data_IF_481734294717
#
_entry.id   IF_481734294717
#
_cell.length_a   1.000
_cell.length_b   1.000
_cell.length_c   1.000
_cell.angle_alpha   90.00
_cell.angle_beta   90.00
_cell.angle_gamma   90.00
#
_symmetry.space_group_name_H-M   'P 1'
#
loop_
_entity.id
_entity.type
_entity.pdbx_description
1 polymer ?
#
# COMPACT_ATOMS: atom_id res chain seq x y z
N UNK A 1 19.67 -13.34 -2.73
CA UNK A 1 19.12 -13.31 -1.48
C UNK A 1 19.37 -11.40 -1.14
N UNK A 2 17.87 -10.93 -0.68
CA UNK A 2 18.34 -9.01 -0.25
C UNK A 2 19.56 -9.28 0.72
N UNK A 3 20.89 -9.00 0.23
CA UNK A 3 22.26 -8.98 0.78
C UNK A 3 22.16 -7.89 1.99
N UNK A 4 21.43 -6.97 1.58
CA UNK A 4 21.25 -5.46 2.52
C UNK A 4 20.52 -5.69 3.34
N UNK A 5 18.85 -6.08 3.42
CA UNK A 5 18.25 -6.24 4.44
C UNK A 5 18.80 -7.37 5.57
N UNK A 6 19.42 -8.21 5.09
CA UNK A 6 20.36 -9.35 6.09
C UNK A 6 21.33 -9.39 6.52
N UNK A 7 22.26 -8.47 6.07
CA UNK A 7 23.93 -7.82 6.72
C UNK A 7 23.47 -6.54 7.25
N UNK A 8 22.37 -5.99 7.08
CA UNK A 8 21.73 -4.93 8.21
C UNK A 8 21.50 -5.99 9.43
N UNK A 9 20.44 -6.74 9.38
CA UNK A 9 20.11 -7.62 10.79
C UNK A 9 21.78 -8.02 11.11
N UNK A 10 22.23 -8.68 10.72
CA UNK A 10 23.55 -9.19 11.43
C UNK A 10 24.27 -8.23 11.95
N UNK A 11 24.31 -7.13 11.33
CA UNK A 11 25.30 -6.23 11.99
C UNK A 11 24.67 -5.48 12.94
N UNK A 12 23.59 -5.60 13.26
CA UNK A 12 23.13 -5.26 13.97
C UNK A 12 22.56 -6.33 15.64
N UNK A 13 22.92 -7.53 15.00
CA UNK A 13 23.22 -8.28 16.07
C UNK A 13 24.00 -8.32 16.80
N UNK A 14 25.27 -7.88 16.21
CA UNK A 14 26.67 -7.77 16.64
C UNK A 14 26.96 -6.41 17.41
N UNK A 15 25.58 -5.93 17.66
CA UNK A 15 25.95 -4.52 18.16
C UNK A 15 26.53 -3.62 17.82
N UNK A 16 26.65 -3.18 16.33
CA UNK A 16 26.80 -2.00 15.76
C UNK A 16 25.71 -1.66 15.67
N UNK A 17 25.81 -0.07 15.71
CA UNK A 17 24.58 0.90 15.28
C UNK A 17 24.98 1.82 13.99
N UNK A 18 23.98 1.97 13.80
CA UNK A 18 23.95 3.04 12.25
C UNK A 18 23.36 4.33 12.72
N UNK A 19 24.00 5.55 11.91
CA UNK A 19 23.13 6.68 11.70
C UNK A 19 22.55 6.93 10.81
N UNK A 20 21.65 7.31 10.88
CA UNK A 20 21.16 7.93 9.11
C UNK A 20 21.38 9.42 9.64
N UNK A 21 22.18 9.97 8.68
CA UNK A 21 22.12 11.72 8.37
C UNK A 21 21.45 11.78 7.35
N UNK A 22 21.36 12.80 7.37
CA UNK A 22 20.39 13.91 6.27
C UNK A 22 20.95 15.42 6.07
N UNK A 23 21.54 15.87 5.84
CA UNK A 23 22.25 17.33 5.87
C UNK A 23 21.83 18.12 5.06
N UNK A 24 21.27 19.08 5.47
CA UNK A 24 20.65 20.21 5.58
C UNK A 24 21.53 20.92 3.82
N UNK A 25 20.45 20.74 2.80
CA UNK A 25 21.04 20.59 1.50
C UNK A 25 22.24 19.59 0.91
N UNK A 26 22.22 19.21 1.49
CA UNK A 26 22.71 17.33 1.05
C UNK A 26 21.89 17.20 -0.64
N UNK A 27 22.23 17.53 -1.22
CA UNK A 27 21.25 16.71 -2.46
C UNK A 27 22.05 15.35 -2.76
N UNK A 28 21.09 14.94 -2.34
CA UNK A 28 21.07 13.13 -3.03
C UNK A 28 22.08 13.73 -4.41
N UNK A 29 22.43 12.47 -4.50
CA UNK A 29 22.91 12.54 -6.17
C UNK A 29 22.08 11.33 -6.54
N UNK A 30 20.81 11.51 -6.59
CA UNK A 30 19.72 11.34 -7.06
C UNK A 30 19.96 11.37 -8.93
N UNK A 31 20.58 10.36 -9.66
CA UNK A 31 20.85 9.77 -10.63
C UNK A 31 19.34 9.45 -10.93
N UNK A 32 18.37 10.51 -11.47
CA UNK A 32 16.67 10.10 -11.28
C UNK A 32 16.58 9.52 -12.47
N UNK A 33 17.91 8.82 -13.50
CA UNK A 33 17.80 8.04 -14.28
C UNK A 33 17.38 6.70 -14.16
N UNK A 34 16.34 6.06 -13.98
CA UNK A 34 15.70 5.30 -14.05
C UNK A 34 16.60 3.69 -14.69
N UNK A 35 17.28 2.94 -14.48
CA UNK A 35 18.28 2.35 -15.31
C UNK A 35 17.46 1.11 -15.86
N UNK A 36 17.84 1.88 -17.53
CA UNK A 36 17.39 0.65 -18.76
C UNK A 36 17.80 -0.51 -18.07
N UNK A 37 18.91 -1.38 -17.68
CA UNK A 37 19.35 -2.35 -16.71
C UNK A 37 19.86 -1.96 -15.43
N UNK A 38 18.83 -2.88 -14.41
CA UNK A 38 19.72 -2.94 -13.09
C UNK A 38 21.08 -3.77 -12.61
N UNK A 39 21.95 -3.24 -12.67
CA UNK A 39 23.87 -3.81 -12.10
C UNK A 39 23.69 -3.02 -10.75
N UNK A 40 23.76 -4.27 -9.91
CA UNK A 40 24.23 -3.40 -8.32
C UNK A 40 25.63 -3.98 -8.15
N UNK A 41 26.78 -3.36 -7.47
CA UNK A 41 28.15 -3.27 -6.48
C UNK A 41 28.05 -2.83 -5.17
N UNK A 42 27.89 -4.17 -4.59
CA UNK A 42 27.86 -3.62 -2.44
C UNK A 42 30.07 -2.71 -3.23
N UNK A 43 29.98 -1.65 -2.06
CA UNK A 43 31.57 -1.19 -2.11
C UNK A 43 31.69 -0.71 -0.99
N UNK A 44 32.39 -1.86 -0.21
CA UNK A 44 32.73 -1.21 1.09
C UNK A 44 33.84 -0.36 1.08
N UNK A 45 33.54 0.86 1.47
CA UNK A 45 34.47 1.98 2.12
C UNK A 45 34.84 2.02 3.69
N UNK A 46 36.10 1.66 3.68
CA UNK A 46 37.10 1.57 4.53
C UNK A 46 37.83 3.00 5.15
N UNK A 47 36.82 3.22 6.57
CA UNK A 47 37.22 4.94 7.15
C UNK A 47 38.13 4.59 7.92
N UNK A 48 39.25 5.68 7.63
CA UNK A 48 40.63 5.41 8.55
C UNK A 48 39.77 5.42 10.31
N UNK A 49 40.38 4.90 11.01
CA UNK A 49 40.04 4.68 12.47
C UNK A 49 39.96 5.88 12.75
N UNK A 50 38.95 6.40 13.83
CA UNK A 50 39.10 7.66 15.09
C UNK A 50 39.89 6.46 16.14
N UNK A 51 40.82 7.32 17.31
CA UNK A 51 40.84 6.46 18.89
C UNK A 51 39.39 6.40 19.08
N UNK A 52 39.13 5.10 19.42
CA UNK A 52 38.09 4.83 20.33
C UNK A 52 36.71 4.93 20.05
N UNK A 53 36.20 4.47 18.92
CA UNK A 53 34.71 3.40 18.24
C UNK A 53 35.26 3.04 16.84
N UNK A 54 35.45 1.72 16.87
CA UNK A 54 35.11 1.69 15.31
C UNK A 54 33.79 2.23 14.54
N UNK A 55 33.71 3.70 13.64
CA UNK A 55 32.26 4.03 13.35
C UNK A 55 32.60 3.11 11.57
N UNK A 56 32.33 2.08 11.46
CA UNK A 56 31.76 1.32 9.70
C UNK A 56 30.72 2.42 9.35
N UNK A 57 31.29 3.19 8.52
CA UNK A 57 30.41 4.22 7.62
C UNK A 57 29.59 3.23 6.28
N UNK A 58 28.99 2.61 6.25
CA UNK A 58 28.21 2.18 5.01
C UNK A 58 27.90 2.76 4.23
N UNK A 59 28.79 3.62 3.39
CA UNK A 59 28.21 4.36 2.21
C UNK A 59 27.58 3.62 1.05
N UNK A 60 26.54 3.74 1.43
CA UNK A 60 26.17 3.11 -0.34
C UNK A 60 26.12 4.29 -1.41
N UNK A 61 27.16 4.06 -2.04
CA UNK A 61 27.23 5.07 -2.72
C UNK A 61 27.03 4.32 -4.41
N UNK A 62 26.11 4.84 -5.36
CA UNK A 62 25.75 4.92 -6.20
C UNK A 62 26.42 5.48 -7.36
N UNK A 63 27.83 4.30 -6.99
CA UNK A 63 29.25 4.54 -8.19
C UNK A 63 28.83 3.46 -9.39
N UNK A 64 27.84 4.60 -9.92
CA UNK A 64 28.30 4.24 -11.87
C UNK A 64 29.06 5.18 -12.03
N UNK A 65 29.93 4.72 -12.75
CA UNK A 65 30.98 5.66 -13.40
C UNK A 65 30.44 5.64 -14.46
N UNK A 66 29.25 6.02 -15.01
CA UNK A 66 28.67 6.74 -16.10
C UNK A 66 29.89 7.42 -16.96
N UNK A 67 30.72 6.78 -17.65
CA UNK A 67 31.30 7.18 -18.94
C UNK A 67 30.13 7.14 -20.13
N UNK A 68 29.13 7.68 -19.51
CA UNK A 68 28.20 7.44 -20.38
C UNK A 68 27.63 9.29 -20.87
N UNK A 69 28.39 9.37 -22.09
CA UNK A 69 28.08 10.49 -22.85
C UNK A 69 26.35 10.76 -22.40
N UNK A 70 26.01 11.63 -22.15
CA UNK A 70 24.69 11.89 -22.54
C UNK A 70 24.34 12.13 -23.99
N UNK A 71 24.00 10.69 -24.33
CA UNK A 71 23.58 10.82 -25.91
C UNK A 71 22.20 10.69 -26.04
N UNK A 72 22.04 12.56 -26.19
CA UNK A 72 20.22 12.83 -27.24
C UNK A 72 19.79 11.69 -27.79
N UNK A 73 19.57 10.59 -27.67
CA UNK A 73 18.65 9.27 -28.48
C UNK A 73 17.57 9.59 -27.80
N UNK A 74 16.87 10.20 -28.89
CA UNK A 74 15.44 10.05 -28.59
C UNK A 74 14.29 9.39 -28.98
N UNK A 75 14.61 8.05 -27.76
CA UNK A 75 13.65 6.97 -27.86
C UNK A 75 12.35 7.91 -27.37
N UNK A 76 11.57 7.25 -27.98
CA UNK A 76 10.04 7.34 -27.76
C UNK A 76 9.36 7.30 -26.07
N UNK A 77 8.59 8.44 -25.60
CA UNK A 77 8.26 8.25 -24.40
C UNK A 77 7.71 7.24 -23.75
N UNK A 78 7.20 6.56 -24.65
CA UNK A 78 5.89 5.79 -23.93
C UNK A 78 6.76 4.13 -24.15
N UNK A 79 7.93 4.06 -24.88
CA UNK A 79 8.53 2.89 -24.64
C UNK A 79 9.54 2.88 -23.25
N UNK A 80 9.99 3.73 -22.81
CA UNK A 80 10.93 4.31 -21.57
C UNK A 80 9.79 3.99 -20.44
N UNK A 81 8.57 4.12 -20.45
CA UNK A 81 7.09 4.14 -19.39
C UNK A 81 6.85 2.60 -19.14
N UNK A 82 7.46 2.04 -20.18
CA UNK A 82 6.97 0.65 -19.78
C UNK A 82 8.15 -0.37 -18.94
N UNK A 83 9.06 0.01 -19.68
CA UNK A 83 10.70 -0.29 -19.25
C UNK A 83 10.61 -0.63 -17.39
N UNK A 84 10.44 1.19 -17.48
CA UNK A 84 10.28 1.69 -15.98
C UNK A 84 9.64 0.96 -15.22
N UNK A 85 8.34 0.60 -15.57
CA UNK A 85 6.95 0.24 -14.60
C UNK A 85 7.48 -1.64 -14.22
N UNK A 86 8.02 -2.16 -15.31
CA UNK A 86 7.98 -3.95 -15.15
C UNK A 86 9.37 -4.31 -14.13
N UNK A 87 10.60 -2.75 -13.96
CA UNK A 87 11.53 -3.06 -13.41
C UNK A 87 11.02 -2.54 -11.66
N UNK A 88 10.04 -1.57 -11.50
CA UNK A 88 9.67 -1.45 -10.48
C UNK A 88 8.82 -2.41 -9.80
N UNK A 89 8.14 -3.18 -10.21
CA UNK A 89 6.93 -4.65 -10.10
C UNK A 89 7.92 -6.02 -9.83
N UNK A 90 9.03 -6.05 -10.52
CA UNK A 90 10.10 -6.59 -10.50
C UNK A 90 10.81 -6.56 -8.91
N UNK A 91 11.52 -5.15 -9.21
CA UNK A 91 11.84 -5.02 -7.34
C UNK A 91 11.23 -5.25 -6.72
N UNK A 92 10.00 -5.15 -6.35
CA UNK A 92 8.85 -5.10 -5.36
C UNK A 92 9.25 -6.98 -5.18
N UNK A 93 8.97 -7.70 -6.16
CA UNK A 93 9.09 -8.67 -6.58
C UNK A 93 10.17 -9.61 -6.07
N UNK A 94 11.28 -9.00 -5.72
CA UNK A 94 12.53 -9.32 -5.58
C UNK A 94 12.50 -9.13 -4.28
N UNK A 95 12.37 -7.81 -3.46
CA UNK A 95 12.41 -7.52 -2.33
C UNK A 95 11.45 -8.34 -1.54
N UNK A 96 10.10 -8.85 -2.03
CA UNK A 96 9.26 -9.30 -0.96
C UNK A 96 10.31 -11.13 -1.13
N UNK A 97 10.20 -11.65 -2.48
CA UNK A 97 11.00 -13.29 -2.47
C UNK A 97 12.98 -13.21 -1.61
N UNK A 98 13.02 -11.78 -1.52
CA UNK A 98 14.13 -11.81 -0.38
C UNK A 98 13.98 -11.95 1.11
N UNK A 99 12.94 -11.27 1.10
CA UNK A 99 12.11 -11.31 2.33
C UNK A 99 11.34 -12.59 2.91
N UNK A 100 10.96 -13.08 1.99
CA UNK A 100 10.31 -14.12 2.42
C UNK A 100 11.52 -15.80 2.10
N UNK A 101 12.25 -15.68 1.74
CA UNK A 101 13.91 -16.60 1.72
C UNK A 101 14.65 -16.62 2.97
N UNK A 102 14.68 -15.16 3.32
CA UNK A 102 15.46 -14.58 4.68
C UNK A 102 14.63 -15.57 6.17
N UNK A 103 13.13 -15.79 5.92
CA UNK A 103 12.62 -16.36 6.85
C UNK A 103 12.53 -17.66 7.01
N UNK A 104 12.46 -17.81 5.24
CA UNK A 104 12.60 -19.74 5.40
C UNK A 104 14.17 -20.17 5.68
N UNK A 105 14.71 -19.64 5.56
CA UNK A 105 16.65 -19.69 5.59
C UNK A 105 16.86 -19.98 7.10
N UNK A 106 16.59 -18.70 7.84
CA UNK A 106 16.94 -18.65 8.92
C UNK A 106 16.07 -18.42 10.11
N UNK A 107 14.90 -18.65 9.22
CA UNK A 107 13.89 -19.13 10.30
C UNK A 107 13.38 -17.93 11.30
N UNK A 108 11.60 -17.80 11.39
CA UNK A 108 11.33 -16.71 12.71
C UNK A 108 12.06 -15.85 13.68
N UNK A 109 12.62 -17.03 14.16
CA UNK A 109 14.17 -16.62 15.67
C UNK A 109 14.60 -15.59 15.08
N UNK A 110 15.32 -15.86 14.34
CA UNK A 110 16.64 -14.50 13.77
C UNK A 110 15.98 -13.11 13.81
N UNK A 111 14.87 -12.98 13.62
CA UNK A 111 14.41 -11.42 13.69
C UNK A 111 13.45 -11.39 14.67
N UNK A 112 12.69 -12.45 15.51
CA UNK A 112 11.87 -12.24 17.11
C UNK A 112 12.83 -12.54 17.96
N UNK A 113 12.93 -13.87 18.19
CA UNK A 113 12.88 -14.63 19.69
C UNK A 113 14.60 -15.11 19.82
N UNK A 114 15.59 -14.93 18.41
CA UNK A 114 16.43 -16.05 18.79
C UNK A 114 18.01 -14.84 18.34
N UNK A 115 18.44 -13.94 19.08
CA UNK A 115 19.65 -12.69 18.83
C UNK A 115 19.52 -11.56 19.82
N UNK A 116 20.96 -11.24 19.79
CA UNK A 116 21.09 -10.37 21.00
C UNK A 116 21.14 -8.85 19.67
N UNK A 117 19.98 -8.43 20.17
CA UNK A 117 19.67 -7.02 19.32
C UNK A 117 19.84 -6.08 20.05
N UNK A 118 20.57 -4.97 19.72
CA UNK A 118 20.69 -3.58 21.44
C UNK A 118 19.55 -3.32 21.86
N UNK A 119 18.37 -3.45 20.93
CA UNK A 119 16.98 -3.00 21.90
C UNK A 119 16.46 -3.50 21.33
N UNK A 120 14.79 -3.96 22.44
CA UNK A 120 13.35 -4.62 21.78
C UNK A 120 13.07 -3.89 20.60
N UNK A 121 13.28 -2.27 20.28
CA UNK A 121 12.83 -1.57 19.26
C UNK A 121 13.08 -2.16 17.89
N UNK A 122 15.18 -2.15 17.50
CA UNK A 122 15.14 -2.98 16.67
C UNK A 122 14.98 -4.49 16.23
N UNK A 123 14.56 -5.21 17.04
CA UNK A 123 13.88 -6.47 16.87
C UNK A 123 12.77 -6.41 16.07
N UNK A 124 11.91 -5.66 16.51
CA UNK A 124 10.47 -5.44 16.20
C UNK A 124 10.70 -4.60 14.97
N UNK A 125 11.65 -3.73 14.72
CA UNK A 125 11.63 -2.91 13.22
C UNK A 125 12.12 -4.39 12.40
N UNK A 126 13.16 -5.12 12.72
CA UNK A 126 13.60 -6.58 11.89
C UNK A 126 12.62 -7.36 11.50
N UNK A 127 11.60 -7.95 12.54
CA UNK A 127 10.20 -8.80 12.72
C UNK A 127 9.52 -7.96 11.65
N UNK A 128 9.16 -6.76 11.79
CA UNK A 128 8.00 -6.33 10.73
C UNK A 128 8.83 -5.99 9.05
N UNK A 129 9.94 -5.82 9.21
CA UNK A 129 10.39 -6.02 7.84
C UNK A 129 10.75 -7.25 7.06
N UNK A 130 10.98 -8.42 8.04
CA UNK A 130 11.04 -9.44 7.41
C UNK A 130 9.75 -10.08 7.31
N UNK A 131 8.56 -9.73 7.41
CA UNK A 131 7.30 -10.42 7.84
C UNK A 131 6.22 -9.52 6.89
N UNK A 132 6.44 -8.24 6.89
CA UNK A 132 5.98 -7.22 5.89
C UNK A 132 4.85 -8.01 4.87
N UNK A 133 5.42 -8.75 4.23
CA UNK A 133 4.91 -9.37 2.92
C UNK A 133 3.75 -10.31 3.16
N UNK A 134 3.42 -10.51 4.93
CA UNK A 134 1.99 -11.12 5.23
C UNK A 134 0.82 -10.28 5.77
N UNK A 135 1.22 -8.55 5.19
CA UNK A 135 0.40 -7.74 5.49
C UNK A 135 -0.80 -7.38 3.82
N UNK A 136 -0.10 -7.92 2.70
CA UNK A 136 -0.55 -8.22 1.88
C UNK A 136 -1.66 -9.09 1.82
N UNK A 137 -1.70 -10.28 2.40
CA UNK A 137 -3.01 -11.29 2.62
C UNK A 137 -3.91 -11.00 2.91
N UNK A 138 -4.51 -10.07 4.15
CA UNK A 138 -5.45 -9.10 4.28
C UNK A 138 -5.62 -8.22 3.69
N UNK A 139 -4.66 -7.02 3.47
CA UNK A 139 -4.81 -6.02 2.26
C UNK A 139 -5.24 -6.44 0.99
N UNK A 140 -5.13 -7.91 0.00
CA UNK A 140 -5.82 -8.18 -0.38
C UNK A 140 -7.10 -8.79 -0.49
N UNK A 141 -7.43 -9.26 0.65
CA UNK A 141 -8.87 -9.94 1.22
C UNK A 141 -9.55 -8.88 1.11
N UNK A 142 -9.14 -7.85 1.59
CA UNK A 142 -10.01 -6.59 1.85
C UNK A 142 -10.34 -6.18 0.35
N UNK A 143 -9.77 -6.24 -0.73
CA UNK A 143 -10.04 -5.62 -2.24
C UNK A 143 -11.02 -6.91 -2.57
N UNK A 144 -11.30 -8.10 -2.11
CA UNK A 144 -11.96 -9.34 -2.53
C UNK A 144 -13.72 -9.05 -1.64
N UNK A 145 -13.09 -8.72 -0.31
CA UNK A 145 -14.47 -8.92 -0.15
C UNK A 145 -15.81 -8.14 -0.83
N UNK A 146 -15.43 -6.74 -1.61
CA UNK A 146 -16.31 -6.01 -2.56
C UNK A 146 -17.11 -6.55 -3.45
N UNK A 147 -16.18 -7.76 -3.92
CA UNK A 147 -16.23 -8.84 -5.04
C UNK A 147 -17.58 -9.75 -4.34
N UNK A 148 -17.19 -10.81 -3.08
CA UNK A 148 -17.45 -11.63 -2.46
C UNK A 148 -19.08 -11.31 -2.54
N UNK A 149 -19.39 -10.51 -1.42
CA UNK A 149 -20.49 -9.65 -0.91
C UNK A 149 -21.42 -9.41 -1.69
N UNK A 150 -20.80 -8.44 -3.52
CA UNK A 150 -21.24 -7.92 -4.02
C UNK A 150 -22.57 -8.83 -5.07
N UNK A 151 -21.75 -10.39 -5.57
CA UNK A 151 -21.92 -11.38 -6.05
C UNK A 151 -23.10 -12.29 -5.70
N UNK A 152 -22.79 -12.85 -4.07
CA UNK A 152 -23.27 -13.72 -3.21
C UNK A 152 -24.23 -12.37 -2.45
N UNK A 153 -24.37 -11.35 -2.55
CA UNK A 153 -25.68 -10.67 -2.04
C UNK A 153 -25.64 -10.99 0.16
N UNK A 154 -24.89 -11.50 0.31
CA UNK A 154 -24.76 -11.78 1.62
C UNK A 154 -23.60 -10.47 2.59
N UNK A 155 -24.42 -10.19 3.35
CA UNK A 155 -23.40 -8.82 3.97
C UNK A 155 -22.66 -9.90 5.25
N UNK A 156 -21.19 -9.71 4.93
CA UNK A 156 -20.52 -10.05 5.66
C UNK A 156 -20.47 -9.53 7.31
N UNK A 157 -21.06 -8.62 7.50
CA UNK A 157 -21.45 -8.13 9.10
C UNK A 157 -23.47 -7.56 8.86
N UNK A 158 -23.72 -8.34 9.41
CA UNK A 158 -25.05 -7.55 9.80
C UNK A 158 -25.02 -6.39 11.23
N UNK A 159 -24.60 -5.15 10.76
CA UNK A 159 -24.57 -4.12 11.32
C UNK A 159 -25.42 -2.85 11.61
N UNK A 160 -25.96 -2.63 12.72
CA UNK A 160 -27.00 -1.52 12.84
C UNK A 160 -26.34 -0.13 12.73
N UNK A 161 -26.94 0.91 12.29
CA UNK A 161 -26.54 2.16 11.65
C UNK A 161 -26.05 2.80 12.76
N UNK A 162 -26.47 2.62 14.49
CA UNK A 162 -25.77 3.17 15.49
C UNK A 162 -24.88 2.25 15.61
N UNK A 163 -24.31 0.90 15.73
CA UNK A 163 -23.38 0.18 16.19
C UNK A 163 -22.06 0.89 15.10
N UNK A 164 -22.51 1.34 14.09
CA UNK A 164 -21.29 1.56 12.84
C UNK A 164 -21.15 2.77 13.45
N UNK A 165 -22.07 4.29 13.42
CA UNK A 165 -21.80 5.36 14.33
C UNK A 165 -20.38 5.06 15.97
N UNK A 166 -21.24 4.31 16.69
CA UNK A 166 -20.46 3.72 17.84
C UNK A 166 -19.13 3.16 17.79
N UNK A 167 -19.15 2.39 16.92
CA UNK A 167 -17.33 1.48 16.92
C UNK A 167 -16.89 2.16 15.59
N UNK A 168 -17.50 1.58 14.25
CA UNK A 168 -16.57 1.69 13.38
C UNK A 168 -16.38 3.30 13.22
N UNK A 169 -16.81 4.10 13.17
CA UNK A 169 -16.88 5.36 12.81
C UNK A 169 -15.17 6.22 13.95
N UNK A 170 -15.51 5.60 15.32
CA UNK A 170 -14.37 6.13 15.94
C UNK A 170 -13.11 4.98 15.72
N UNK A 171 -12.75 4.46 15.37
CA UNK A 171 -11.58 3.13 14.87
C UNK A 171 -11.34 3.74 13.92
N UNK A 172 -11.88 4.34 12.57
CA UNK A 172 -11.53 4.60 11.36
C UNK A 172 -11.22 6.31 12.02
N UNK A 173 -11.29 7.35 12.82
CA UNK A 173 -10.82 8.27 13.36
C UNK A 173 -9.61 7.96 13.67
N UNK A 174 -9.69 6.67 14.54
CA UNK A 174 -8.35 6.66 15.56
C UNK A 174 -7.48 6.06 14.38
N UNK A 175 -7.61 4.97 13.55
CA UNK A 175 -6.63 4.87 12.87
C UNK A 175 -6.17 5.52 12.19
N UNK A 176 -6.78 6.64 11.76
CA UNK A 176 -6.41 7.76 10.39
C UNK A 176 -5.84 8.63 11.54
N UNK A 177 -5.89 9.46 12.95
CA UNK A 177 -5.09 10.94 13.44
C UNK A 177 -3.81 10.39 13.55
N UNK A 178 -3.45 9.01 13.64
CA UNK A 178 -1.92 8.74 14.20
C UNK A 178 -1.03 9.23 12.85
N UNK A 179 -1.84 8.86 11.28
CA UNK A 179 -1.11 9.31 10.29
C UNK A 179 -1.28 10.41 10.00
N UNK A 180 -2.22 11.49 10.24
CA UNK A 180 -2.00 12.60 10.19
C UNK A 180 -1.39 13.54 10.85
N UNK A 181 -1.11 13.31 11.93
CA UNK A 181 0.14 13.38 13.25
C UNK A 181 1.59 12.98 12.42
N UNK A 182 1.62 11.95 12.46
CA UNK A 182 3.02 11.95 11.96
C UNK A 182 3.55 12.43 10.37
N UNK A 183 2.70 12.41 9.42
CA UNK A 183 2.54 13.51 7.96
C UNK A 183 2.88 14.75 8.32
N UNK A 184 2.14 15.44 9.33
CA UNK A 184 2.52 16.80 9.70
C UNK A 184 3.72 16.97 10.16
N UNK A 185 4.03 16.24 11.44
CA UNK A 185 5.38 16.35 12.30
C UNK A 185 6.64 16.25 11.31
N UNK A 186 6.78 15.21 9.73
CA UNK A 186 7.27 14.81 9.14
C UNK A 186 7.20 15.67 8.20
N UNK A 187 6.21 16.80 7.70
CA UNK A 187 5.90 17.57 6.77
C UNK A 187 6.06 16.78 5.16
N UNK A 188 5.21 15.71 5.48
CA UNK A 188 5.41 14.73 4.44
C UNK A 188 4.19 15.07 3.26
N UNK A 189 4.11 15.52 2.33
CA UNK A 189 3.21 15.68 1.10
C UNK A 189 2.21 14.91 1.48
N UNK A 190 0.76 14.85 1.84
CA UNK A 190 -0.32 14.24 1.77
C UNK A 190 -0.27 13.40 0.39
N UNK A 191 -0.21 13.90 -0.77
CA UNK A 191 -0.28 13.49 -2.14
C UNK A 191 0.45 12.09 -2.14
N UNK A 192 2.11 11.97 -1.79
CA UNK A 192 3.45 11.55 -1.50
C UNK A 192 2.60 10.03 -0.65
N UNK A 193 1.93 10.26 0.73
CA UNK A 193 1.50 9.03 1.38
C UNK A 193 0.54 8.36 0.89
N UNK A 194 -0.54 8.85 -0.14
CA UNK A 194 -1.85 8.56 -0.13
C UNK A 194 -1.42 7.47 -1.70
N UNK A 195 -0.16 8.23 -2.35
CA UNK A 195 0.50 7.34 -3.57
C UNK A 195 1.04 5.91 -3.38
N UNK A 196 1.61 6.13 -2.37
CA UNK A 196 2.72 4.89 -1.59
C UNK A 196 1.54 4.20 -0.80
N UNK A 197 0.26 4.44 0.04
CA UNK A 197 -0.53 3.73 -0.04
C UNK A 197 -1.60 2.61 -1.15
N UNK A 198 -1.96 3.76 -1.81
CA UNK A 198 -2.34 3.03 -3.45
C UNK A 198 -1.24 1.81 -4.22
N UNK A 199 -0.27 2.47 -4.21
CA UNK A 199 0.81 1.34 -4.81
C UNK A 199 1.22 0.21 -4.22
N UNK A 200 0.84 0.26 -2.58
CA UNK A 200 1.20 -0.66 -1.31
C UNK A 200 -0.28 -1.38 -1.89
N UNK A 201 -1.07 -1.33 -1.85
CA UNK A 201 -2.64 -2.19 -2.11
C UNK A 201 -2.79 -2.41 -3.40
N UNK A 202 -2.09 -2.09 -3.92
CA UNK A 202 -2.41 -2.63 -5.81
C UNK A 202 -1.09 -3.94 -6.14
N UNK A 203 -0.04 -3.54 -5.44
CA UNK A 203 0.83 -4.41 -5.46
C UNK A 203 0.79 -5.53 -4.38
N UNK A 204 -0.12 -5.59 -3.49
CA UNK A 204 -0.18 -6.94 -2.48
C UNK A 204 -0.40 -8.28 -3.21
N UNK A 205 -0.90 -8.39 -4.55
CA UNK A 205 -0.77 -9.68 -5.37
C UNK A 205 0.64 -10.26 -5.67
N UNK A 206 1.40 -8.71 -5.76
CA UNK A 206 2.94 -9.34 -6.60
C UNK A 206 3.59 -9.69 -5.06
N UNK A 207 2.94 -9.21 -3.63
CA UNK A 207 3.75 -10.07 -2.64
C UNK A 207 3.20 -11.32 -2.11
N UNK A 208 2.29 -11.52 -2.44
CA UNK A 208 1.50 -13.18 -2.29
C UNK A 208 2.16 -14.15 -3.22
N UNK A 209 1.99 -13.33 -4.52
CA UNK A 209 3.10 -14.30 -5.72
C UNK A 209 4.34 -14.24 -5.13
N UNK A 210 4.74 -13.02 -4.66
CA UNK A 210 6.62 -14.12 -4.07
C UNK A 210 6.57 -15.19 -3.11
N UNK A 211 5.75 -15.13 -2.03
CA UNK A 211 5.12 -15.99 -1.20
C UNK A 211 5.37 -17.34 -1.78
N UNK A 212 4.22 -17.26 -2.67
CA UNK A 212 3.60 -19.03 -3.31
C UNK A 212 5.05 -19.28 -4.14
N UNK A 213 5.72 -18.05 -5.21
CA UNK A 213 6.61 -18.70 -5.51
C UNK A 213 7.35 -19.25 -4.88
N UNK A 214 7.86 -18.59 -4.14
CA UNK A 214 9.06 -19.19 -3.17
C UNK A 214 8.53 -20.93 -2.36
N UNK A 215 7.39 -20.80 -1.93
CA UNK A 215 6.74 -22.08 -1.51
C UNK A 215 6.73 -23.12 -3.00
N UNK A 216 6.14 -22.72 -3.58
CA UNK A 216 6.01 -24.19 -4.85
C UNK A 216 7.33 -24.56 -5.39
N UNK A 217 8.23 -23.50 -5.80
CA UNK A 217 9.34 -24.13 -6.37
C UNK A 217 10.63 -24.15 -5.45
N UNK A 218 10.85 -23.79 -4.48
CA UNK A 218 11.36 -24.05 -3.21
C UNK A 218 13.15 -23.53 -3.52
N UNK A 219 12.77 -22.14 -4.19
CA UNK A 219 13.86 -21.00 -5.04
C UNK A 219 14.43 -20.61 -4.03
N UNK A 220 15.61 -21.77 -3.14
CA UNK A 220 16.20 -21.28 -1.65
C UNK A 220 17.34 -21.75 -2.35
N UNK A 221 17.92 -20.18 -2.79
CA UNK A 221 19.31 -19.50 -2.92
C UNK A 221 20.30 -20.72 -3.84
N UNK A 222 20.03 -21.70 -4.41
CA UNK A 222 20.63 -22.32 -5.29
C UNK A 222 21.34 -21.85 -6.45
N UNK A 223 21.08 -20.90 -7.03
CA UNK A 223 21.23 -20.16 -8.20
C UNK A 223 20.61 -19.01 -7.91
N UNK A 224 21.63 -17.99 -7.70
CA UNK A 224 20.89 -16.13 -8.08
C UNK A 224 20.43 -16.01 -9.49
N UNK A 225 20.69 -16.75 -10.13
CA UNK A 225 20.15 -16.64 -11.50
C UNK A 225 18.30 -16.77 -11.54
N UNK A 226 18.26 -17.56 -10.88
CA UNK A 226 16.51 -18.59 -11.01
C UNK A 226 15.98 -17.16 -10.46
N UNK A 227 16.25 -16.08 -9.40
CA UNK A 227 15.36 -14.67 -9.27
C UNK A 227 15.27 -14.21 -10.06
N UNK A 228 16.10 -14.17 -10.84
CA UNK A 228 15.94 -13.17 -12.01
C UNK A 228 15.00 -12.97 -13.63
N UNK A 229 14.53 -14.45 -13.48
CA UNK A 229 14.03 -14.78 -14.45
C UNK A 229 12.35 -14.67 -14.26
N UNK A 230 11.97 -14.85 -12.86
CA UNK A 230 10.54 -14.81 -12.15
C UNK A 230 10.05 -13.78 -12.67
N UNK A 231 8.91 -13.94 -13.25
CA UNK A 231 7.76 -12.29 -13.57
C UNK A 231 6.19 -12.59 -13.04
N UNK A 232 6.19 -11.41 -11.89
CA UNK A 232 4.90 -11.70 -11.85
C UNK A 232 3.71 -11.63 -12.46
N UNK A 233 2.70 -12.63 -13.02
CA UNK A 233 1.48 -12.13 -13.37
C UNK A 233 1.07 -10.92 -13.04
N UNK A 234 0.78 -10.17 -14.04
CA UNK A 234 -0.34 -8.94 -14.13
C UNK A 234 -2.23 -9.52 -13.64
N UNK A 235 -2.35 -10.21 -14.58
CA UNK A 235 -3.35 -10.46 -14.53
C UNK A 235 -4.10 -10.38 -13.21
N UNK A 236 -3.81 -11.30 -12.30
CA UNK A 236 -4.67 -10.56 -10.89
C UNK A 236 -5.10 -9.64 -10.42
N UNK A 237 -4.56 -7.83 -10.60
CA UNK A 237 -4.59 -6.67 -10.92
C UNK A 237 -5.52 -6.95 -11.52
N UNK A 238 -5.92 -7.12 -12.78
CA UNK A 238 -7.10 -7.07 -13.62
C UNK A 238 -8.60 -7.94 -13.12
N UNK A 239 -8.09 -8.48 -12.52
CA UNK A 239 -9.07 -9.58 -12.74
C UNK A 239 -9.80 -9.35 -11.25
N UNK A 240 -9.15 -8.74 -10.29
CA UNK A 240 -9.99 -7.96 -9.17
C UNK A 240 -10.07 -6.62 -9.44
N UNK A 241 -9.85 -5.66 -10.15
CA UNK A 241 -10.32 -4.49 -10.51
C UNK A 241 -11.83 -4.58 -11.86
N UNK A 242 -11.81 -5.43 -12.37
CA UNK A 242 -12.91 -5.75 -13.03
C UNK A 242 -14.03 -6.62 -12.34
N UNK A 243 -13.62 -7.21 -11.05
CA UNK A 243 -14.17 -7.86 -10.20
C UNK A 243 -15.14 -6.88 -9.53
N UNK A 244 -14.52 -5.30 -9.26
CA UNK A 244 -15.13 -4.42 -8.86
C UNK A 244 -16.60 -3.65 -9.21
N UNK A 245 -16.67 -3.99 -10.60
CA UNK A 245 -17.26 -3.36 -11.62
C UNK A 245 -18.71 -4.67 -11.56
N UNK A 246 -18.37 -5.72 -11.25
CA UNK A 246 -19.34 -6.96 -10.85
C UNK A 246 -20.01 -7.16 -10.02
N UNK A 247 -18.89 -6.64 -8.92
CA UNK A 247 -19.56 -6.16 -7.47
C UNK A 247 -20.75 -4.94 -7.59
N UNK A 248 -20.41 -3.96 -8.02
CA UNK A 248 -21.38 -3.31 -8.57
C UNK A 248 -22.90 -3.25 -8.92
N UNK A 249 -22.22 -4.22 -10.35
CA UNK A 249 -23.25 -4.92 -10.90
C UNK A 249 -24.08 -5.99 -10.26
N UNK A 250 -23.79 -6.33 -9.47
CA UNK A 250 -24.54 -7.67 -8.41
C UNK A 250 -25.30 -7.09 -7.40
N UNK A 251 -24.66 -5.76 -6.87
CA UNK A 251 -25.17 -4.91 -5.94
C UNK A 251 -26.93 -4.37 -6.35
N UNK A 252 -26.71 -3.80 -8.11
CA UNK A 252 -27.58 -3.86 -8.67
C UNK A 252 -28.97 -4.49 -9.15
N UNK A 253 -28.03 -5.54 -9.63
CA UNK A 253 -29.43 -7.04 -9.30
C UNK A 253 -30.38 -7.16 -8.15
N UNK A 254 -29.10 -6.76 -6.59
CA UNK A 254 -29.91 -7.61 -5.67
C UNK A 254 -31.00 -6.68 -5.17
N UNK A 255 -30.45 -5.05 -5.53
CA UNK A 255 -32.03 -3.92 -5.41
C UNK A 255 -32.80 -4.44 -6.20
N UNK A 256 -32.80 -4.70 -7.92
CA UNK A 256 -33.87 -5.05 -8.69
C UNK A 256 -34.35 -6.40 -8.35
N UNK A 257 -34.06 -7.50 -7.35
CA UNK A 257 -34.65 -8.59 -7.34
C UNK A 257 -35.38 -8.24 -5.75
N UNK A 258 -34.97 -7.82 -4.87
CA UNK A 258 -35.62 -7.86 -3.74
C UNK A 258 -36.27 -6.77 -3.14
N UNK A 259 -36.11 -5.45 -3.87
CA UNK A 259 -36.61 -4.26 -3.62
C UNK A 259 -35.84 -3.25 -2.91
N UNK A 260 -35.35 -2.18 -3.21
CA UNK A 260 -34.68 -1.14 -2.32
C UNK A 260 -34.79 -0.95 -1.06
N UNK A 261 -36.20 -1.63 0.10
CA UNK A 261 -36.09 -1.35 1.16
C UNK A 261 -35.30 -2.09 1.63
N UNK A 262 -35.39 -3.17 1.35
CA UNK A 262 -34.28 -4.47 1.93
C UNK A 262 -33.14 -4.52 1.84
N UNK A 263 -32.54 -4.10 0.83
CA UNK A 263 -31.18 -4.16 0.02
C UNK A 263 -30.71 -2.84 0.52
N UNK A 264 -30.57 -1.31 0.44
CA UNK A 264 -30.38 -0.37 0.32
C UNK A 264 -29.00 -0.24 1.33
N UNK A 265 -29.67 -0.95 2.20
CA UNK A 265 -28.08 -0.79 3.70
C UNK A 265 -26.95 -1.60 2.71
N UNK A 266 -27.14 -2.74 1.88
CA UNK A 266 -26.16 -3.86 1.42
C UNK A 266 -25.35 -3.12 0.14
N UNK A 267 -26.35 -2.04 -0.75
CA UNK A 267 -26.10 -1.32 -2.00
C UNK A 267 -25.01 -0.54 -1.12
N UNK A 268 -25.38 0.52 -0.45
CA UNK A 268 -24.54 1.73 0.26
C UNK A 268 -23.18 0.86 0.27
N UNK A 269 -22.60 -0.26 1.02
CA UNK A 269 -21.75 -0.90 1.35
C UNK A 269 -20.78 -1.27 0.46
N UNK A 270 -21.29 -1.71 -0.61
CA UNK A 270 -20.80 -2.26 -1.73
C UNK A 270 -20.61 -1.34 -2.63
N UNK A 271 -21.24 -0.24 -2.95
CA UNK A 271 -20.57 0.90 -3.63
C UNK A 271 -19.57 2.12 -3.17
N UNK A 272 -19.67 1.53 -1.77
CA UNK A 272 -18.94 2.20 -0.76
C UNK A 272 -17.95 1.54 -1.28
N UNK A 273 -17.49 -0.04 -0.99
CA UNK A 273 -16.19 -0.16 -0.94
C UNK A 273 -15.48 -0.28 -1.65
N UNK A 274 -16.50 -0.97 -3.22
CA UNK A 274 -16.16 -2.06 -4.56
C UNK A 274 -15.53 0.16 -5.32
N UNK A 275 -16.29 1.05 -5.12
CA UNK A 275 -15.21 1.78 -5.32
C UNK A 275 -13.75 2.87 -4.80
N UNK A 276 -13.47 2.77 -3.22
CA UNK A 276 -12.92 2.63 -2.75
C UNK A 276 -11.53 1.89 -3.33
N UNK A 277 -12.04 0.28 -3.70
CA UNK A 277 -10.96 -0.58 -4.01
C UNK A 277 -10.42 -0.10 -5.36
N UNK A 278 -11.51 0.35 -6.55
CA UNK A 278 -11.34 0.82 -8.16
C UNK A 278 -10.07 1.98 -8.01
N UNK A 279 -10.47 2.80 -6.27
CA UNK A 279 -9.66 4.11 -6.48
C UNK A 279 -8.34 3.67 -6.13
N UNK A 280 -7.85 3.04 -5.11
CA UNK A 280 -6.99 1.94 -4.92
C UNK A 280 -6.32 1.32 -5.78
N UNK A 281 -6.57 0.93 -6.56
CA UNK A 281 -6.04 -0.33 -7.81
C UNK A 281 -5.71 0.65 -8.73
N UNK A 282 -6.35 1.88 -9.40
CA UNK A 282 -6.77 2.53 -10.19
C UNK A 282 -4.90 3.29 -11.02
N UNK A 283 -4.26 3.63 -9.97
CA UNK A 283 -2.81 3.88 -10.14
C UNK A 283 -2.38 3.21 -11.20
N UNK A 284 -1.98 1.51 -10.95
CA UNK A 284 -1.71 0.97 -11.46
C UNK A 284 -2.05 0.35 -12.31
N UNK A 285 -3.21 0.10 -12.87
CA UNK A 285 -4.55 -0.36 -13.25
C UNK A 285 -4.17 0.41 -15.00
N UNK A 286 -4.48 1.84 -14.42
CA UNK A 286 -4.16 3.22 -15.35
C UNK A 286 -2.68 2.91 -16.41
N UNK A 287 -1.71 2.79 -15.10
CA UNK A 287 -0.15 2.59 -15.79
C UNK A 287 -0.05 1.65 -16.33
N UNK A 288 -0.54 0.78 -16.38
CA UNK A 288 -0.40 -0.89 -17.29
C UNK A 288 -1.17 -0.79 -18.12
N UNK A 289 -2.50 -0.34 -18.31
CA UNK A 289 -3.56 -0.18 -19.78
C UNK A 289 -3.19 1.27 -20.22
N UNK A 290 -1.41 1.98 -19.69
CA UNK A 290 -1.44 3.33 -20.51
C UNK A 290 -2.74 4.18 -20.32
N UNK A 291 -3.36 4.64 -19.52
CA UNK A 291 -4.76 5.20 -19.31
C UNK A 291 -4.47 6.56 -19.00
N UNK A 292 -4.48 8.12 -20.23
CA UNK A 292 -4.42 9.28 -19.63
C UNK A 292 -4.98 9.98 -18.70
N UNK A 293 -6.40 9.22 -18.27
CA UNK A 293 -7.43 9.38 -17.25
C UNK A 293 -6.81 10.33 -16.05
N UNK A 294 -7.67 11.20 -15.80
CA UNK A 294 -6.73 12.09 -14.47
C UNK A 294 -6.34 11.34 -13.15
N UNK A 295 -5.94 11.52 -12.80
CA UNK A 295 -5.32 10.74 -11.02
C UNK A 295 -6.63 10.61 -10.61
N UNK A 296 -7.12 9.90 -10.07
CA UNK A 296 -8.40 9.51 -9.71
C UNK A 296 -8.59 10.50 -7.91
N UNK A 297 -7.52 11.62 -7.96
CA UNK A 297 -7.07 12.08 -6.81
C UNK A 297 -8.58 12.50 -6.20
N UNK A 298 -9.31 13.74 -7.25
CA UNK A 298 -10.39 14.44 -6.64
C UNK A 298 -11.45 13.38 -7.00
N UNK A 299 -11.45 12.07 -7.62
CA UNK A 299 -12.35 11.49 -7.01
C UNK A 299 -12.31 11.18 -5.60
N UNK A 300 -11.67 10.69 -4.68
CA UNK A 300 -11.67 10.67 -3.38
C UNK A 300 -12.63 11.11 -2.35
N UNK A 301 -12.65 12.66 -2.77
CA UNK A 301 -13.43 13.41 -1.83
C UNK A 301 -14.76 13.69 -2.69
N UNK A 302 -14.73 13.54 -3.55
CA UNK A 302 -15.80 13.21 -4.20
C UNK A 302 -16.54 11.80 -4.20
N UNK A 303 -15.93 10.92 -3.76
CA UNK A 303 -16.70 9.50 -3.79
C UNK A 303 -17.12 9.55 -2.16
N UNK A 304 -16.31 10.17 -1.37
CA UNK A 304 -16.47 10.37 0.19
C UNK A 304 -17.64 10.96 0.72
N UNK A 305 -18.01 12.18 0.13
CA UNK A 305 -19.23 13.31 -0.30
C UNK A 305 -20.26 12.58 -0.72
N UNK A 306 -20.21 12.10 -1.89
CA UNK A 306 -21.20 11.21 -2.61
C UNK A 306 -21.52 10.08 -2.03
N UNK A 307 -20.71 9.31 -1.32
CA UNK A 307 -21.24 7.95 -0.13
C UNK A 307 -21.65 8.77 1.23
N UNK A 308 -21.59 9.75 1.75
CA UNK A 308 -22.22 10.67 3.04
C UNK A 308 -23.31 10.89 2.51
N UNK A 309 -23.89 11.72 1.48
CA UNK A 309 -24.60 12.31 0.92
C UNK A 309 -25.40 10.87 0.02
N UNK A 310 -25.37 10.01 0.08
CA UNK A 310 -25.69 8.79 -0.23
C UNK A 310 -26.38 7.76 0.77
N UNK A 311 -25.12 8.13 1.78
CA UNK A 311 -26.14 7.43 3.39
C UNK A 311 -27.38 8.19 3.68
N UNK A 312 -27.01 9.22 3.81
CA UNK A 312 -28.22 10.26 3.95
C UNK A 312 -29.53 10.55 3.51
N UNK A 313 -29.05 10.49 2.28
CA UNK A 313 -30.28 10.37 1.42
C UNK A 313 -30.67 8.74 1.49
N UNK A 314 -30.67 7.80 1.67
CA UNK A 314 -30.98 6.30 1.92
C UNK A 314 -32.09 6.46 3.05
N UNK A 315 -31.23 6.70 4.00
CA UNK A 315 -31.60 7.18 5.42
C UNK A 315 -33.05 7.90 5.50
N UNK A 316 -32.92 9.15 4.53
CA UNK A 316 -34.07 10.02 4.63
C UNK A 316 -34.71 8.94 4.00
N UNK A 317 -34.78 8.77 3.00
CA UNK A 317 -35.68 7.96 1.78
C UNK A 317 -36.61 6.84 2.72
N UNK A 318 -35.74 5.72 3.10
CA UNK A 318 -36.13 4.89 3.82
C UNK A 318 -36.86 5.02 4.84
N UNK A 319 -36.87 6.54 5.48
CA UNK A 319 -37.60 6.58 6.60
C UNK A 319 -38.76 7.40 6.31
N UNK A 320 -38.79 8.36 5.29
CA UNK A 320 -40.25 8.88 4.25
C UNK A 320 -41.21 7.73 4.02
N UNK A 321 -40.67 6.74 3.61
CA UNK A 321 -41.25 5.59 3.13
C UNK A 321 -41.78 4.93 4.05
N UNK A 322 -41.57 5.13 5.11
CA UNK A 322 -41.98 4.43 6.64
C UNK A 322 -42.64 5.10 7.41
N UNK A 323 -42.88 6.22 7.11
CA UNK A 323 -43.79 7.70 8.01
C UNK A 323 -43.55 7.63 8.96
N UNK A 324 -42.56 7.33 9.69
CA UNK A 324 -41.70 7.35 11.15
C UNK A 324 -41.51 9.16 10.92
N UNK A 325 -41.69 9.63 11.85
CA UNK A 325 -41.23 11.57 11.92
C UNK A 325 -40.43 11.46 12.91
N UNK A 326 -39.45 12.63 12.54
CA UNK A 326 -38.36 13.01 13.45
C UNK A 326 -36.56 12.79 13.06
N UNK A 327 -35.87 13.63 12.27
CA UNK A 327 -34.49 13.09 11.79
C UNK A 327 -33.89 14.39 12.49
N UNK A 328 -33.38 14.32 14.15
CA UNK A 328 -32.98 15.47 14.06
C UNK A 328 -30.88 15.00 14.38
N UNK A 329 -31.04 13.51 15.19
CA UNK A 329 -29.78 13.65 15.90
C UNK A 329 -28.74 12.86 14.66
N UNK A 330 -28.86 12.60 13.82
CA UNK A 330 -27.92 11.43 13.11
C UNK A 330 -27.42 12.29 12.06
N UNK A 331 -28.40 12.86 11.58
CA UNK A 331 -28.01 14.00 10.21
C UNK A 331 -27.05 15.60 10.79
N UNK A 332 -27.42 15.71 12.20
CA UNK A 332 -26.75 16.93 12.94
C UNK A 332 -25.08 16.22 13.47
N UNK A 333 -25.13 15.06 13.40
CA UNK A 333 -23.79 14.46 14.21
C UNK A 333 -23.02 13.95 12.97
N UNK A 334 -23.60 13.89 11.78
CA UNK A 334 -22.80 14.03 10.66
C UNK A 334 -22.19 14.95 10.19
N UNK A 335 -22.97 15.95 9.51
CA UNK A 335 -22.81 17.26 9.38
C UNK A 335 -21.62 18.08 10.13
N UNK A 336 -21.61 17.67 11.40
CA UNK A 336 -20.98 17.80 12.52
C UNK A 336 -19.48 17.26 11.73
N UNK A 337 -19.52 16.13 11.27
CA UNK A 337 -18.49 15.87 11.82
C UNK A 337 -17.59 15.82 10.00
N UNK A 338 -18.28 15.99 9.34
CA UNK A 338 -17.96 16.68 7.83
C UNK A 338 -17.65 18.25 7.78
N UNK A 339 -18.01 19.06 8.58
CA UNK A 339 -17.85 20.12 9.02
C UNK A 339 -16.23 19.95 9.66
N UNK A 340 -15.89 19.10 10.91
CA UNK A 340 -14.62 19.33 11.61
C UNK A 340 -13.68 18.34 10.35
N UNK A 341 -13.90 17.66 9.65
CA UNK A 341 -13.04 16.91 8.68
C UNK A 341 -12.48 17.91 7.68
N UNK A 342 -13.43 18.45 7.10
CA UNK A 342 -13.16 20.02 6.26
C UNK A 342 -12.36 20.95 6.52
N UNK A 343 -12.77 21.62 8.04
CA UNK A 343 -12.46 22.30 8.74
C UNK A 343 -10.59 22.08 8.71
N UNK A 344 -10.42 20.90 9.40
CA UNK A 344 -9.05 19.78 9.56
C UNK A 344 -8.48 20.26 8.37
N UNK A 345 -9.52 20.15 7.18
CA UNK A 345 -8.36 19.82 5.79
C UNK A 345 -8.02 21.53 5.32
N UNK A 346 -9.27 22.30 5.60
CA UNK A 346 -9.06 24.01 5.46
C UNK A 346 -7.70 24.55 5.85
N UNK A 347 -7.27 24.05 7.37
CA UNK A 347 -6.40 24.24 8.18
C UNK A 347 -4.45 23.84 7.87
N UNK A 348 -4.59 23.23 6.82
CA UNK A 348 -3.65 22.90 5.89
C UNK A 348 -3.12 23.64 5.08
N UNK A 349 -4.29 24.30 3.91
CA UNK A 349 -3.85 24.81 2.68
C UNK A 349 -3.97 26.48 3.37
#
# INVERSE_FOLDING_TARGET
LIEDTHTSIDMFRHGWTSRYVNEPGEQLSSCTHQPDSIAWRIKQVRAPPPPLLSLVVLQIEDSVRLSARCSSHTRTPARQHRVAHQAALLQVLRWHQGAVQLLFYKGISYTSFGGKFPTVWHRVYAFDQATYYLQAIPGYLLLLMPIIYGVTGESPFNTDVAEFFLFFTPYVVSAMLPTLISGAWRNVDADRLQRDEQVWLSTTYVQIYAFLSMLWTSLRCQKHENAWAVKAPVWPLFAVFAGEFAALGGALFWVAHFGFDNWAQNLISVVASALLAVYALWPMVALQMRWRAPSAYHLKVLVWAALGALVVGVDYLSRLARRDERPIGAASLLLAQVALAVRAYEWRA
#
